data_IF_747346028997
#
_entry.id   IF_747346028997
#
_cell.length_a   1.000
_cell.length_b   1.000
_cell.length_c   1.000
_cell.angle_alpha   90.00
_cell.angle_beta   90.00
_cell.angle_gamma   90.00
#
_symmetry.space_group_name_H-M   'P 1'
#
loop_
_entity.id
_entity.type
_entity.pdbx_description
1 polymer ?
#
# COMPACT_ATOMS: atom_id res chain seq x y z
N UNK A 1 5.94 -13.13 -7.18
CA UNK A 1 4.32 -13.92 -7.49
C UNK A 1 3.21 -12.53 -7.89
N UNK A 2 2.56 -13.25 -8.50
CA UNK A 2 2.02 -12.11 -9.90
C UNK A 2 0.96 -11.06 -9.59
N UNK A 3 0.99 -10.09 -10.26
CA UNK A 3 0.02 -9.03 -9.36
C UNK A 3 -1.03 -8.72 -10.39
N UNK A 4 -2.26 -8.46 -10.53
CA UNK A 4 -3.78 -7.68 -10.87
C UNK A 4 -3.08 -6.27 -11.49
N UNK A 5 -2.32 -5.31 -10.96
CA UNK A 5 -1.62 -4.10 -11.47
C UNK A 5 -0.78 -4.90 -12.49
N UNK A 6 -0.71 -3.88 -13.69
CA UNK A 6 0.11 -4.15 -15.19
C UNK A 6 1.83 -3.75 -14.27
N UNK A 7 2.60 -5.19 -14.64
CA UNK A 7 3.87 -4.33 -14.29
C UNK A 7 4.76 -4.88 -15.33
N UNK A 8 5.47 -3.32 -15.74
CA UNK A 8 6.38 -3.62 -16.63
C UNK A 8 7.69 -4.30 -16.71
N UNK A 9 8.01 -4.88 -17.97
CA UNK A 9 9.16 -6.03 -17.74
C UNK A 9 10.28 -4.97 -17.09
N UNK A 10 10.99 -5.77 -16.39
CA UNK A 10 12.33 -5.01 -15.51
C UNK A 10 11.65 -3.53 -14.77
N UNK A 11 10.61 -3.90 -14.18
CA UNK A 11 10.07 -2.51 -13.25
C UNK A 11 10.75 -3.58 -11.93
N UNK A 12 11.44 -2.34 -10.81
CA UNK A 12 11.97 -2.43 -9.49
C UNK A 12 11.07 -2.88 -8.84
N UNK A 13 9.46 -2.39 -8.85
CA UNK A 13 8.61 -1.75 -8.53
C UNK A 13 7.89 -3.24 -8.55
N UNK A 14 8.05 -4.55 -8.02
CA UNK A 14 7.18 -5.89 -8.04
C UNK A 14 6.36 -6.13 -7.21
N UNK A 15 5.83 -6.76 -7.15
CA UNK A 15 4.74 -7.34 -5.73
C UNK A 15 5.85 -7.95 -4.96
N UNK A 16 6.97 -8.57 -5.31
CA UNK A 16 8.13 -9.03 -4.52
C UNK A 16 8.66 -8.00 -3.80
N UNK A 17 8.79 -6.77 -4.40
CA UNK A 17 9.66 -5.26 -3.97
C UNK A 17 8.32 -4.14 -3.54
N UNK A 18 8.05 -4.32 -2.10
CA UNK A 18 7.08 -3.21 -1.95
C UNK A 18 7.84 -2.15 -0.99
N UNK A 19 8.25 -0.91 -2.00
CA UNK A 19 9.26 0.13 -0.76
C UNK A 19 7.93 0.75 -0.16
N UNK A 20 8.48 1.58 1.13
CA UNK A 20 7.62 2.46 1.58
C UNK A 20 8.22 3.62 1.64
N UNK A 21 7.40 4.81 0.96
CA UNK A 21 7.67 6.17 0.70
C UNK A 21 6.53 6.76 0.87
N UNK A 22 6.70 8.46 0.98
CA UNK A 22 5.84 9.46 1.06
C UNK A 22 5.33 9.40 -0.55
N UNK A 23 3.97 9.42 -0.53
CA UNK A 23 3.36 10.20 -1.86
C UNK A 23 2.51 10.90 -1.36
N UNK A 24 2.06 12.07 -3.00
CA UNK A 24 0.94 13.07 -3.38
C UNK A 24 -0.05 12.62 -3.68
N UNK A 25 -0.66 12.58 -2.81
CA UNK A 25 -1.88 12.36 -3.88
C UNK A 25 -3.28 14.10 -3.18
N UNK A 26 -3.68 14.54 -4.73
CA UNK A 26 -4.64 15.48 -4.28
C UNK A 26 -3.71 16.84 -3.60
N UNK A 27 -2.62 17.10 -3.57
CA UNK A 27 -1.47 17.23 -2.80
C UNK A 27 -1.21 17.41 -1.32
N UNK A 28 -1.81 16.41 -0.64
CA UNK A 28 -1.37 15.75 0.76
C UNK A 28 0.08 15.15 0.37
N UNK A 29 0.55 15.05 0.87
CA UNK A 29 1.49 14.08 0.92
C UNK A 29 1.57 13.30 2.29
N UNK A 30 1.50 11.74 2.29
CA UNK A 30 1.04 10.64 2.90
C UNK A 30 1.72 9.30 2.45
N UNK A 31 2.09 8.53 3.55
CA UNK A 31 2.47 6.87 3.59
C UNK A 31 1.95 6.52 2.07
N UNK A 32 2.73 6.21 0.80
CA UNK A 32 2.69 5.38 -0.10
C UNK A 32 3.55 4.17 -0.27
N UNK A 33 3.07 3.85 -1.17
CA UNK A 33 4.33 2.18 -1.98
C UNK A 33 3.72 2.21 -3.53
N UNK A 34 4.87 1.48 -4.03
CA UNK A 34 4.94 1.59 -5.66
C UNK A 34 4.41 0.22 -6.11
N UNK A 35 3.53 -0.11 -7.13
CA UNK A 35 3.33 -1.59 -7.71
C UNK A 35 3.32 -1.10 -8.85
N UNK A 36 4.48 -1.75 -9.84
CA UNK A 36 4.38 -1.02 -11.02
C UNK A 36 4.87 0.35 -11.40
N UNK A 37 3.42 1.33 -12.42
CA UNK A 37 3.92 2.36 -12.20
C UNK A 37 2.54 2.94 -11.21
N UNK A 38 2.29 2.39 -10.70
CA UNK A 38 1.14 2.84 -9.61
C UNK A 38 1.57 3.14 -8.35
N UNK A 39 1.14 4.36 -7.60
CA UNK A 39 1.11 4.57 -6.36
C UNK A 39 -0.12 4.20 -5.36
N UNK A 40 0.21 3.48 -4.56
CA UNK A 40 -0.75 3.26 -3.63
C UNK A 40 -0.87 3.30 -2.20
N UNK A 41 -1.75 4.10 -2.25
CA UNK A 41 -2.09 4.80 -0.64
C UNK A 41 -2.42 4.16 0.65
N UNK A 42 -1.42 4.33 1.59
CA UNK A 42 -1.60 3.21 2.63
C UNK A 42 -2.88 3.70 3.29
N UNK A 43 -3.03 5.13 3.68
CA UNK A 43 -3.97 5.91 4.54
C UNK A 43 -5.40 5.39 4.13
N UNK A 44 -5.52 5.01 2.93
CA UNK A 44 -6.92 4.99 2.08
C UNK A 44 -6.95 3.42 2.15
N UNK A 45 -6.07 2.59 2.44
CA UNK A 45 -6.45 1.29 2.70
C UNK A 45 -6.39 1.11 3.96
N UNK A 46 -5.61 1.43 4.77
CA UNK A 46 -5.77 1.13 6.37
C UNK A 46 -7.18 2.05 6.53
N UNK A 47 -8.09 2.90 6.27
CA UNK A 47 -9.12 3.73 6.55
C UNK A 47 -10.49 2.50 6.15
N UNK A 48 -9.91 1.71 5.22
CA UNK A 48 -10.97 0.69 4.94
C UNK A 48 -10.65 -0.55 5.36
N UNK A 49 -10.20 -0.70 6.65
CA UNK A 49 -9.82 -1.88 7.43
C UNK A 49 -9.32 -3.14 6.97
N UNK A 50 -7.98 -2.32 5.47
CA UNK A 50 -7.69 -3.67 4.88
C UNK A 50 -6.38 -4.15 5.69
N UNK A 51 -5.97 -3.57 6.87
CA UNK A 51 -5.19 -3.77 7.58
C UNK A 51 -5.87 -4.44 9.06
N UNK A 52 -6.76 -5.20 9.17
CA UNK A 52 -7.48 -5.61 10.14
C UNK A 52 -6.48 -6.68 10.64
N UNK A 53 -6.59 -6.24 12.25
CA UNK A 53 -5.60 -7.72 12.30
C UNK A 53 -4.04 -7.41 12.28
N UNK A 54 -3.18 -6.25 12.07
CA UNK A 54 -2.25 -5.78 12.43
C UNK A 54 -2.50 -4.15 13.35
N UNK A 55 -1.55 -4.74 14.39
CA UNK A 55 -1.73 -3.27 15.53
C UNK A 55 -1.14 -2.40 14.77
N UNK A 56 -2.02 -1.38 14.11
CA UNK A 56 -1.61 0.02 14.05
C UNK A 56 -2.20 1.38 14.14
N UNK A 57 -1.50 1.88 14.66
CA UNK A 57 -2.21 3.19 15.33
C UNK A 57 -3.00 4.05 14.31
N UNK A 58 -4.11 4.65 14.61
CA UNK A 58 -5.22 5.55 14.01
C UNK A 58 -4.11 6.98 13.57
N UNK A 59 -4.28 6.64 12.12
CA UNK A 59 -3.58 7.95 11.15
C UNK A 59 -2.07 7.76 11.22
N UNK A 60 -1.45 6.50 11.57
CA UNK A 60 -0.35 6.41 11.56
C UNK A 60 0.62 6.14 9.73
N UNK A 61 -0.39 6.20 8.59
CA UNK A 61 -0.17 7.01 7.28
C UNK A 61 -0.41 7.73 6.62
N UNK A 62 -1.12 8.88 7.37
CA UNK A 62 -1.68 9.90 7.75
C UNK A 62 -0.61 11.26 7.99
N UNK A 63 0.31 10.58 7.50
CA UNK A 63 2.52 11.58 7.92
C UNK A 63 2.84 11.99 6.42
N UNK A 64 3.23 13.26 6.86
CA UNK A 64 4.15 13.48 5.81
C UNK A 64 5.31 12.83 6.03
N UNK A 65 5.68 12.31 7.36
CA UNK A 65 7.35 11.46 7.34
C UNK A 65 7.07 9.86 7.95
N UNK A 66 7.65 8.79 7.44
CA UNK A 66 7.47 7.45 7.20
C UNK A 66 8.00 7.08 8.77
N UNK A 67 8.81 8.22 9.68
CA UNK A 67 9.58 7.79 10.85
C UNK A 67 8.73 6.59 12.07
N UNK A 68 7.40 7.47 12.08
CA UNK A 68 6.22 6.87 13.25
C UNK A 68 6.16 5.35 12.67
N UNK A 69 6.02 5.31 11.40
CA UNK A 69 5.39 4.02 11.17
C UNK A 69 6.62 3.27 11.17
N UNK A 70 8.08 3.40 10.81
CA UNK A 70 9.12 2.72 10.63
C UNK A 70 9.77 2.12 11.85
N UNK A 71 9.09 3.20 13.11
CA UNK A 71 9.30 2.98 14.37
C UNK A 71 8.67 1.97 15.37
N UNK A 72 7.34 1.96 14.75
CA UNK A 72 6.60 0.55 15.40
C UNK A 72 7.52 -0.66 15.35
N UNK A 73 8.64 -0.42 14.25
CA UNK A 73 9.86 -1.60 13.92
C UNK A 73 9.44 -3.31 12.72
N UNK A 74 10.60 -3.88 13.01
CA UNK A 74 10.48 -5.00 11.34
C UNK A 74 9.05 -5.74 11.84
N UNK A 75 8.33 -6.25 12.44
CA UNK A 75 7.38 -7.21 12.63
C UNK A 75 6.08 -6.74 12.49
N UNK A 76 5.94 -5.09 12.20
CA UNK A 76 5.09 -4.51 12.13
C UNK A 76 4.99 -4.25 10.73
N UNK A 77 6.01 -3.57 10.29
CA UNK A 77 6.31 -3.24 8.87
C UNK A 77 6.35 -4.15 7.95
N UNK A 78 6.97 -5.75 7.89
CA UNK A 78 6.91 -6.37 7.41
C UNK A 78 5.46 -7.02 7.21
N UNK A 79 4.32 -7.13 8.45
CA UNK A 79 3.17 -7.76 8.28
C UNK A 79 2.42 -7.06 7.76
N UNK A 80 2.42 -5.34 7.60
CA UNK A 80 1.87 -4.41 6.20
C UNK A 80 2.23 -4.57 5.09
N UNK A 81 3.69 -5.39 4.72
CA UNK A 81 4.18 -5.60 3.14
C UNK A 81 3.61 -6.57 3.07
N UNK A 82 3.61 -7.45 3.70
CA UNK A 82 3.00 -9.10 3.10
C UNK A 82 1.30 -9.33 3.23
N UNK A 83 0.53 -8.33 3.72
CA UNK A 83 -0.85 -7.78 3.63
C UNK A 83 -0.87 -6.80 2.11
N UNK A 84 0.05 -5.93 1.81
CA UNK A 84 -0.17 -5.21 0.71
C UNK A 84 0.10 -6.67 -0.99
N UNK A 85 0.75 -7.23 -0.25
CA UNK A 85 1.53 -8.11 -1.30
C UNK A 85 0.01 -9.22 -1.78
N UNK A 86 -0.69 -9.23 -0.47
CA UNK A 86 -1.90 -10.41 -0.39
C UNK A 86 -3.07 -9.57 -1.52
N UNK A 87 -3.42 -8.29 -1.08
CA UNK A 87 -4.23 -7.37 -1.85
C UNK A 87 -4.25 -7.38 -3.35
N UNK A 88 -2.68 -7.19 -3.73
CA UNK A 88 -2.13 -6.81 -4.87
C UNK A 88 -2.03 -8.27 -5.57
N UNK A 89 -1.96 -9.26 -5.29
CA UNK A 89 -1.78 -10.66 -5.83
C UNK A 89 -3.60 -10.82 -6.46
N UNK A 90 -2.52 -11.86 -7.83
CA UNK A 90 -3.99 -12.00 -8.83
C UNK A 90 -5.17 -13.18 -8.48
N UNK A 91 -5.16 -13.22 -7.00
CA UNK A 91 -6.53 -14.11 -6.78
C UNK A 91 -6.59 -13.55 -5.72
N UNK A 92 -6.71 -12.47 -5.23
CA UNK A 92 -7.18 -11.50 -4.33
C UNK A 92 -8.62 -10.57 -4.87
N UNK A 93 -9.62 -10.47 -4.62
CA UNK A 93 -10.61 -9.20 -4.86
C UNK A 93 -10.73 -8.71 -4.07
N UNK A 94 -10.20 -8.13 -2.89
CA UNK A 94 -10.93 -7.10 -1.80
C UNK A 94 -10.81 -5.75 -2.60
N UNK A 95 -9.74 -5.21 -3.15
CA UNK A 95 -9.50 -4.49 -3.52
C UNK A 95 -9.51 -4.24 -4.91
N UNK A 96 -9.14 -5.18 -5.94
CA UNK A 96 -9.23 -5.41 -7.31
C UNK A 96 -10.65 -5.39 -7.71
N UNK A 97 -11.89 -5.49 -7.24
CA UNK A 97 -13.30 -6.04 -7.47
C UNK A 97 -13.90 -4.95 -6.97
N UNK A 98 -13.49 -3.84 -6.45
CA UNK A 98 -14.05 -2.94 -5.65
C UNK A 98 -13.34 -1.62 -6.25
N UNK A 99 -14.23 -1.39 -7.01
CA UNK A 99 -14.01 0.16 -8.06
C UNK A 99 -13.83 1.35 -6.75
N UNK A 100 -14.41 1.49 -6.47
CA UNK A 100 -14.69 2.97 -4.99
C UNK A 100 -13.22 2.47 -4.74
N UNK A 101 -12.90 1.32 -3.67
CA UNK A 101 -11.52 1.36 -3.06
C UNK A 101 -10.24 1.84 -4.42
N UNK A 102 -10.00 0.88 -5.30
CA UNK A 102 -9.47 1.63 -6.66
C UNK A 102 -9.45 2.51 -7.11
N UNK A 103 -10.20 3.77 -7.19
CA UNK A 103 -10.47 4.50 -7.42
C UNK A 103 -10.38 5.80 -6.03
N UNK A 104 -10.01 5.03 -4.86
CA UNK A 104 -9.45 6.18 -3.52
C UNK A 104 -7.89 5.75 -3.12
N UNK A 105 -7.75 3.92 -3.31
CA UNK A 105 -5.77 3.82 -3.10
C UNK A 105 -5.26 4.13 -4.21
N UNK A 106 -5.26 4.08 -5.35
CA UNK A 106 -4.41 3.61 -6.12
C UNK A 106 -4.20 5.06 -7.49
N UNK A 107 -3.38 5.33 -7.56
CA UNK A 107 -2.77 6.53 -8.41
C UNK A 107 -1.97 6.13 -9.53
N UNK A 108 -1.92 6.92 -10.74
CA UNK A 108 -0.63 6.76 -11.62
C UNK A 108 0.25 7.70 -11.47
#
# INVERSE_FOLDING_TARGET
MSSWIGIIENSDFTLDNIPFGIGSTNGKPRAATRIGDKVIDLDSLHKAGLFSGINLPEGIFDNTVLNDFIELGKPITNAVRVRIQELFALDNGEVRDNEALRLESIRD
#
